data_IF_179126491268
#
_entry.id   IF_179126491268
#
_cell.length_a   1.000
_cell.length_b   1.000
_cell.length_c   1.000
_cell.angle_alpha   90.00
_cell.angle_beta   90.00
_cell.angle_gamma   90.00
#
_symmetry.space_group_name_H-M   'P 1'
#
loop_
_entity.id
_entity.type
_entity.pdbx_description
1 polymer ?
#
# COMPACT_ATOMS: atom_id res chain seq x y z
N UNK A 1 12.30 -4.32 11.07
CA UNK A 1 10.82 -5.10 11.79
C UNK A 1 11.22 -6.27 12.17
N UNK A 2 12.09 -7.26 11.10
CA UNK A 2 12.71 -8.10 11.64
C UNK A 2 13.91 -8.18 12.67
N UNK A 3 13.99 -7.34 13.54
CA UNK A 3 14.77 -6.61 14.13
C UNK A 3 16.57 -6.57 14.21
N UNK A 4 16.64 -6.66 12.75
CA UNK A 4 18.12 -6.87 12.65
C UNK A 4 18.72 -5.56 12.29
N UNK A 5 20.09 -5.57 12.55
CA UNK A 5 20.84 -4.33 12.64
C UNK A 5 21.15 -4.05 10.91
N UNK A 6 21.13 -3.37 9.92
CA UNK A 6 21.41 -4.07 8.58
C UNK A 6 22.91 -3.89 9.01
N UNK A 7 24.02 -3.25 9.60
CA UNK A 7 25.31 -2.99 9.37
C UNK A 7 26.00 -4.54 9.50
N UNK A 8 25.43 -4.69 10.90
CA UNK A 8 25.68 -6.47 10.77
C UNK A 8 25.34 -7.32 9.80
N UNK A 9 24.41 -7.19 9.30
CA UNK A 9 24.13 -8.17 8.04
C UNK A 9 24.90 -7.61 6.91
N UNK A 10 25.84 -6.59 6.59
CA UNK A 10 26.72 -5.97 5.73
C UNK A 10 27.89 -6.57 6.12
N UNK A 11 28.04 -6.72 7.36
CA UNK A 11 29.44 -7.61 7.85
C UNK A 11 29.34 -9.24 7.91
N UNK A 12 27.99 -9.94 7.84
CA UNK A 12 27.70 -11.18 7.34
C UNK A 12 28.17 -10.93 6.23
N UNK A 13 27.30 -10.19 5.33
CA UNK A 13 27.48 -10.85 3.85
C UNK A 13 29.16 -10.65 3.13
N UNK A 14 29.87 -9.62 3.68
CA UNK A 14 31.38 -9.63 3.31
C UNK A 14 32.23 -10.96 3.96
N UNK A 15 31.20 -11.36 4.60
CA UNK A 15 31.57 -12.86 4.93
C UNK A 15 31.46 -14.23 4.13
N UNK A 16 30.63 -13.41 2.99
CA UNK A 16 30.08 -14.65 2.03
C UNK A 16 30.91 -14.43 0.47
N UNK A 17 31.86 -15.19 0.28
CA UNK A 17 32.46 -14.70 -1.33
C UNK A 17 31.74 -14.79 -2.37
N UNK A 18 30.68 -15.51 -2.25
CA UNK A 18 29.40 -15.04 -3.12
C UNK A 18 28.96 -13.68 -2.95
N UNK A 19 27.96 -13.25 -1.70
CA UNK A 19 27.52 -12.23 -2.05
C UNK A 19 28.74 -10.76 -2.80
N UNK A 20 30.43 -11.08 -1.77
CA UNK A 20 30.91 -9.93 -2.07
C UNK A 20 30.85 -9.99 -3.74
N UNK A 21 31.10 -11.24 -4.61
CA UNK A 21 31.28 -11.07 -5.88
C UNK A 21 29.92 -10.26 -6.79
N UNK A 22 28.61 -11.16 -5.90
CA UNK A 22 27.56 -10.33 -6.50
C UNK A 22 27.06 -8.81 -6.83
N UNK A 23 27.65 -8.65 -5.56
CA UNK A 23 28.07 -6.58 -4.77
C UNK A 23 28.59 -6.20 -5.88
N UNK A 24 29.69 -6.50 -5.91
CA UNK A 24 31.07 -5.87 -6.80
C UNK A 24 30.92 -6.00 -8.47
N UNK A 25 29.52 -7.08 -8.91
CA UNK A 25 29.56 -7.02 -10.28
C UNK A 25 28.23 -6.03 -10.52
N UNK A 26 27.50 -6.13 -9.83
CA UNK A 26 26.04 -5.36 -9.47
C UNK A 26 26.53 -3.79 -9.29
N UNK A 27 27.17 -3.56 -8.42
CA UNK A 27 27.47 -2.00 -7.72
C UNK A 27 28.79 -1.64 -7.60
N UNK A 28 29.86 -1.99 -8.13
CA UNK A 28 31.23 -1.94 -8.08
C UNK A 28 32.17 -2.02 -6.49
N UNK A 29 31.06 -2.37 -5.54
CA UNK A 29 31.64 -1.94 -4.45
C UNK A 29 31.25 -3.24 -3.20
N UNK A 30 31.89 -3.69 -2.53
CA UNK A 30 31.26 -4.74 -0.86
C UNK A 30 30.11 -4.10 -0.46
N UNK A 31 29.22 -5.34 -0.27
CA UNK A 31 28.00 -5.77 0.76
C UNK A 31 28.29 -3.99 1.91
N UNK A 32 27.02 -3.77 1.64
CA UNK A 32 26.99 -2.19 2.44
C UNK A 32 25.34 -2.22 2.89
N UNK A 33 24.91 -1.57 4.07
CA UNK A 33 23.56 -0.82 3.95
C UNK A 33 23.18 0.02 2.65
N UNK A 34 24.13 0.59 2.02
CA UNK A 34 23.52 1.20 0.72
C UNK A 34 23.44 -0.04 -0.29
N UNK A 35 24.14 -0.98 -0.32
CA UNK A 35 23.85 -1.67 -1.28
C UNK A 35 23.06 -3.21 -1.76
N UNK A 36 22.48 -3.28 -0.07
CA UNK A 36 21.34 -4.01 0.13
C UNK A 36 19.76 -3.63 0.34
N UNK A 37 19.89 -1.93 0.14
CA UNK A 37 19.06 -1.08 0.00
C UNK A 37 18.34 -0.93 -1.21
N UNK A 38 19.39 -1.12 -1.95
CA UNK A 38 19.18 -1.04 -3.28
C UNK A 38 18.93 -2.22 -3.82
N UNK A 39 19.75 -2.99 -3.67
CA UNK A 39 19.62 -4.93 -4.21
C UNK A 39 17.88 -5.48 -4.13
N UNK A 40 17.50 -4.63 -2.43
CA UNK A 40 16.17 -4.84 -2.52
C UNK A 40 15.34 -4.23 -3.20
N UNK A 41 15.56 -2.86 -2.77
CA UNK A 41 14.20 -1.88 -3.62
C UNK A 41 14.32 -2.27 -5.43
N UNK A 42 15.03 -2.90 -5.73
CA UNK A 42 15.58 -3.39 -7.49
C UNK A 42 14.72 -4.80 -7.88
N UNK A 43 14.67 -5.73 -6.47
CA UNK A 43 14.00 -7.06 -7.21
C UNK A 43 12.53 -6.34 -6.65
N UNK A 44 12.16 -5.84 -5.41
CA UNK A 44 10.91 -4.98 -4.98
C UNK A 44 9.92 -5.10 -6.72
N UNK A 45 10.97 -4.03 -7.56
CA UNK A 45 10.56 -3.18 -8.76
C UNK A 45 10.17 -3.86 -9.84
N UNK A 46 10.57 -5.29 -9.64
CA UNK A 46 10.43 -6.47 -11.04
C UNK A 46 9.13 -6.88 -10.56
N UNK A 47 8.04 -7.07 -8.97
CA UNK A 47 7.13 -8.37 -8.56
C UNK A 47 6.09 -7.02 -8.97
N UNK A 48 5.89 -6.72 -10.69
CA UNK A 48 4.60 -6.09 -11.10
C UNK A 48 3.59 -6.86 -11.55
N UNK A 49 2.38 -6.78 -10.81
CA UNK A 49 1.04 -7.01 -11.03
C UNK A 49 0.26 -6.45 -12.04
N UNK A 50 0.15 -6.92 -12.95
CA UNK A 50 -0.25 -6.71 -14.32
C UNK A 50 -0.61 -7.03 -15.56
N UNK A 51 -1.20 -8.12 -15.09
CA UNK A 51 -2.24 -9.12 -15.92
C UNK A 51 -3.99 -9.64 -15.44
N UNK A 52 -4.04 -8.63 -14.51
CA UNK A 52 -5.68 -8.94 -14.32
C UNK A 52 -6.45 -9.08 -14.99
N UNK A 53 -8.02 -9.12 -14.59
CA UNK A 53 -9.00 -9.01 -15.47
C UNK A 53 -8.89 -7.00 -15.96
N UNK A 54 -8.87 -6.35 -14.79
CA UNK A 54 -8.76 -4.99 -14.83
C UNK A 54 -8.02 -4.46 -16.06
N UNK A 55 -6.51 -5.09 -15.96
CA UNK A 55 -5.86 -4.76 -17.24
C UNK A 55 -6.31 -4.91 -18.34
N UNK A 56 -6.40 -5.93 -18.62
CA UNK A 56 -6.67 -6.43 -20.21
C UNK A 56 -8.68 -5.26 -20.43
N UNK A 57 -9.11 -5.32 -19.70
CA UNK A 57 -9.86 -3.99 -19.56
C UNK A 57 -9.80 -2.95 -19.76
N UNK A 58 -8.62 -2.59 -19.61
CA UNK A 58 -7.91 -1.15 -19.62
C UNK A 58 -7.34 -1.52 -20.98
N UNK A 59 -6.61 -2.40 -21.60
CA UNK A 59 -6.13 -2.84 -22.46
C UNK A 59 -7.19 -2.58 -24.32
N UNK A 60 -8.38 -2.44 -23.25
CA UNK A 60 -9.35 -2.97 -24.47
C UNK A 60 -10.38 -4.17 -24.96
N UNK A 61 -10.43 -4.96 -23.85
CA UNK A 61 -10.80 -6.19 -23.82
C UNK A 61 -11.92 -6.09 -22.83
N UNK A 62 -13.23 -5.65 -23.91
CA UNK A 62 -14.90 -5.06 -23.01
C UNK A 62 -15.22 -6.17 -22.42
N UNK A 63 -15.12 -7.44 -22.99
CA UNK A 63 -14.94 -8.91 -22.45
C UNK A 63 -14.51 -9.42 -20.65
N UNK A 64 -13.35 -8.60 -20.46
CA UNK A 64 -12.51 -9.29 -19.59
C UNK A 64 -12.95 -8.32 -17.93
N UNK A 65 -13.96 -7.75 -17.98
CA UNK A 65 -14.54 -7.08 -16.78
C UNK A 65 -16.22 -8.18 -16.73
N UNK A 66 -16.79 -8.50 -15.34
CA UNK A 66 -18.62 -8.89 -15.55
C UNK A 66 -18.84 -7.21 -15.44
N UNK A 67 -20.27 -7.12 -15.65
CA UNK A 67 -21.05 -6.26 -15.26
C UNK A 67 -20.95 -5.79 -13.83
N UNK A 68 -20.66 -7.08 -12.86
CA UNK A 68 -20.76 -6.26 -11.41
C UNK A 68 -19.33 -6.01 -11.07
N UNK A 69 -18.13 -6.14 -11.94
CA UNK A 69 -16.91 -5.49 -11.26
C UNK A 69 -16.92 -4.07 -12.29
N UNK A 70 -17.70 -3.97 -13.14
CA UNK A 70 -17.47 -2.77 -13.51
C UNK A 70 -18.50 -1.68 -13.09
N UNK A 71 -19.89 -2.30 -12.40
CA UNK A 71 -20.48 -1.15 -11.65
C UNK A 71 -19.52 -1.06 -10.52
N UNK A 72 -18.82 -2.39 -9.75
CA UNK A 72 -17.93 -2.35 -8.69
C UNK A 72 -17.27 -1.27 -8.90
N UNK A 73 -16.39 -1.04 -10.20
CA UNK A 73 -15.79 0.19 -10.56
C UNK A 73 -16.22 1.35 -10.66
N UNK A 74 -17.61 1.85 -11.04
CA UNK A 74 -18.20 3.07 -10.75
C UNK A 74 -18.59 3.21 -9.36
N UNK A 75 -18.69 2.10 -8.38
CA UNK A 75 -18.93 3.21 -6.98
C UNK A 75 -17.76 3.03 -6.49
N UNK A 76 -16.59 2.70 -6.81
CA UNK A 76 -14.95 3.06 -6.34
C UNK A 76 -14.85 4.30 -6.89
N UNK A 77 -15.31 4.77 -7.66
CA UNK A 77 -14.54 6.24 -8.25
C UNK A 77 -15.77 7.04 -7.89
N UNK A 78 -16.95 6.76 -7.55
CA UNK A 78 -18.45 7.75 -7.51
C UNK A 78 -18.07 8.62 -5.72
N UNK A 79 -17.78 7.05 -5.01
CA UNK A 79 -17.52 7.35 -3.25
C UNK A 79 -16.04 7.90 -3.28
N UNK A 80 -15.44 8.19 -4.11
CA UNK A 80 -14.27 8.88 -4.21
C UNK A 80 -13.07 8.10 -3.70
N UNK A 81 -12.71 6.77 -3.89
CA UNK A 81 -11.93 5.88 -3.43
C UNK A 81 -10.71 6.27 -4.62
N UNK A 82 -11.02 6.79 -5.36
CA UNK A 82 -10.09 6.82 -6.94
C UNK A 82 -9.11 8.12 -6.91
N UNK A 83 -9.67 8.63 -5.71
CA UNK A 83 -8.95 10.31 -5.15
C UNK A 83 -7.43 9.86 -4.56
N UNK A 84 -7.07 8.73 -4.21
CA UNK A 84 -5.97 8.31 -3.39
C UNK A 84 -5.44 7.06 -4.30
N UNK A 85 -6.52 5.82 -4.96
CA UNK A 85 -6.11 4.80 -5.15
C UNK A 85 -6.30 4.31 -6.63
N UNK A 86 -5.51 6.11 -6.97
CA UNK A 86 -5.74 5.75 -8.81
C UNK A 86 -4.55 5.43 -9.61
N UNK A 87 -4.41 5.02 -10.78
CA UNK A 87 -3.34 4.58 -12.02
C UNK A 87 -3.15 3.17 -11.87
N UNK A 88 -2.36 2.61 -12.40
CA UNK A 88 -2.39 1.53 -12.53
C UNK A 88 -1.97 0.48 -11.47
N UNK A 89 -1.07 1.42 -10.06
CA UNK A 89 -0.96 0.81 -9.37
C UNK A 89 -2.30 0.90 -8.21
N UNK A 90 -3.26 1.12 -8.39
CA UNK A 90 -4.46 2.10 -7.18
C UNK A 90 -3.60 2.86 -6.18
N UNK A 91 -2.73 2.97 -6.19
CA UNK A 91 -1.99 4.21 -5.06
C UNK A 91 -1.66 5.44 -5.88
N UNK A 92 -1.87 6.40 -5.55
CA UNK A 92 -0.81 7.44 -5.87
C UNK A 92 0.48 7.85 -4.80
N UNK A 93 0.44 6.31 -3.99
CA UNK A 93 1.72 6.77 -3.07
C UNK A 93 1.99 8.01 -2.09
N UNK A 94 1.34 8.71 -2.37
CA UNK A 94 1.05 9.55 -0.97
C UNK A 94 0.95 9.30 0.14
N UNK A 95 1.46 10.48 1.47
CA UNK A 95 1.60 9.69 2.54
C UNK A 95 0.16 10.89 3.19
N UNK A 96 -0.70 9.78 3.91
CA UNK A 96 -1.86 10.36 4.63
C UNK A 96 -2.06 9.52 5.69
N UNK A 97 -2.82 10.15 6.54
CA UNK A 97 -3.82 9.83 7.76
C UNK A 97 -4.96 9.74 7.47
N UNK A 98 -5.37 8.04 7.67
CA UNK A 98 -6.52 7.52 7.32
C UNK A 98 -7.96 7.95 7.68
N UNK A 99 -7.49 8.26 9.00
CA UNK A 99 -8.48 8.58 10.19
C UNK A 99 -8.67 6.91 10.59
N UNK A 100 -7.60 5.99 10.92
CA UNK A 100 -7.86 4.90 11.10
C UNK A 100 -8.41 4.92 13.15
N UNK A 101 -7.23 5.31 13.89
CA UNK A 101 -7.40 5.76 14.59
C UNK A 101 -7.48 7.25 15.43
N UNK A 102 -7.99 7.67 16.29
CA UNK A 102 -8.23 8.74 17.42
C UNK A 102 -6.64 9.18 17.80
N UNK A 103 -5.88 7.86 18.49
CA UNK A 103 -4.63 8.19 18.77
C UNK A 103 -3.71 6.86 18.03
N UNK A 104 -2.91 7.04 17.51
CA UNK A 104 -2.06 6.24 16.58
C UNK A 104 -1.06 5.61 17.81
N UNK A 105 -1.13 4.11 17.65
CA UNK A 105 0.07 3.26 18.39
C UNK A 105 0.74 3.48 17.79
N UNK A 106 1.24 3.77 16.14
CA UNK A 106 2.43 3.92 15.81
C UNK A 106 2.09 5.25 14.97
N UNK A 107 3.03 6.12 15.17
CA UNK A 107 2.74 7.61 14.86
C UNK A 107 3.10 7.73 13.22
N UNK A 108 3.53 6.73 12.87
CA UNK A 108 4.15 7.03 11.09
C UNK A 108 4.91 8.09 10.65
N UNK A 109 4.88 8.56 9.71
CA UNK A 109 5.71 9.35 9.01
C UNK A 109 6.31 10.37 10.18
N UNK A 110 5.59 10.73 11.09
CA UNK A 110 6.27 11.63 12.35
C UNK A 110 7.46 11.06 13.03
N UNK A 111 7.37 9.89 13.60
CA UNK A 111 8.85 9.05 13.42
C UNK A 111 10.53 9.68 13.06
N UNK A 112 9.87 10.36 11.65
CA UNK A 112 11.04 10.38 10.80
C UNK A 112 11.60 12.07 10.69
N UNK A 113 9.84 13.11 10.61
CA UNK A 113 9.93 14.31 10.42
C UNK A 113 10.09 15.28 11.60
N UNK A 114 9.39 14.44 12.83
CA UNK A 114 8.79 15.50 14.66
C UNK A 114 7.96 16.14 14.24
N UNK A 115 7.09 16.19 13.03
CA UNK A 115 6.06 17.61 12.77
C UNK A 115 5.05 16.37 13.49
N UNK A 116 4.39 17.32 14.04
CA UNK A 116 3.26 16.67 14.91
C UNK A 116 2.13 16.46 13.40
N UNK A 117 1.73 17.45 12.24
CA UNK A 117 0.60 17.25 11.40
C UNK A 117 1.74 15.59 10.44
N UNK A 118 1.96 14.92 11.19
CA UNK A 118 2.32 14.25 10.20
C UNK A 118 2.36 12.73 11.03
N UNK A 119 1.60 12.52 12.20
CA UNK A 119 1.47 11.53 13.23
C UNK A 119 -0.01 11.09 12.22
N UNK A 120 0.13 9.61 12.39
CA UNK A 120 -0.44 8.73 11.61
C UNK A 120 -0.69 8.63 9.95
N UNK A 121 0.73 9.24 9.43
CA UNK A 121 0.69 9.08 8.27
C UNK A 121 1.27 8.07 7.43
N UNK A 122 0.89 7.44 6.84
CA UNK A 122 1.57 6.45 6.07
C UNK A 122 0.84 6.56 4.35
N UNK A 123 2.04 5.63 4.04
CA UNK A 123 1.78 5.49 2.23
C UNK A 123 0.45 4.62 1.85
N UNK A 124 0.25 5.50 0.90
CA UNK A 124 -1.15 5.18 0.44
C UNK A 124 -0.75 3.54 -0.34
N UNK A 125 -1.33 2.69 0.36
CA UNK A 125 -1.13 1.24 0.06
C UNK A 125 -1.49 0.70 -1.59
N UNK A 126 -1.33 -0.01 -2.04
CA UNK A 126 -1.80 -0.53 -3.42
C UNK A 126 -3.17 -1.49 -3.29
N UNK A 127 -3.98 -0.94 -4.08
CA UNK A 127 -5.25 -2.13 -3.86
C UNK A 127 -5.34 -3.52 -4.65
N UNK A 128 -3.72 -3.71 -5.45
CA UNK A 128 -3.77 -5.19 -6.58
C UNK A 128 -3.51 -5.92 -4.99
N UNK A 129 -4.02 -7.27 -5.52
CA UNK A 129 -3.95 -8.33 -4.47
C UNK A 129 -4.78 -8.60 -3.65
N UNK A 130 -5.51 -7.23 -2.91
CA UNK A 130 -6.32 -7.03 -2.11
C UNK A 130 -6.96 -8.57 -1.67
N UNK A 131 -7.37 -9.26 -2.19
CA UNK A 131 -7.67 -11.09 -1.65
C UNK A 131 -7.07 -11.52 -1.25
N UNK A 132 -5.34 -11.22 -0.95
CA UNK A 132 -4.12 -12.60 -1.00
C UNK A 132 -4.05 -11.65 0.43
N UNK A 133 -4.43 -10.22 0.79
CA UNK A 133 -3.24 -9.54 1.88
C UNK A 133 -4.00 -8.98 2.61
N UNK A 134 -4.94 -9.74 3.57
CA UNK A 134 -5.89 -10.23 4.39
C UNK A 134 -4.68 -10.08 5.87
N UNK A 135 -4.59 -9.57 6.89
CA UNK A 135 -5.77 -8.71 7.42
C UNK A 135 -4.97 -7.18 6.95
N UNK A 136 -6.08 -6.20 6.79
CA UNK A 136 -5.98 -4.67 6.37
C UNK A 136 -5.52 -3.82 6.90
N UNK A 137 -4.97 -2.68 6.43
CA UNK A 137 -4.48 -1.77 7.62
C UNK A 137 -3.24 -1.91 7.66
N UNK A 138 -2.10 -0.89 8.22
CA UNK A 138 -0.95 -0.75 8.71
C UNK A 138 -0.57 -1.43 9.45
N UNK A 139 -1.32 -1.93 10.01
CA UNK A 139 -1.50 -2.83 11.20
C UNK A 139 -2.13 -3.99 11.66
N UNK A 140 -2.48 -4.35 10.56
CA UNK A 140 -3.38 -5.86 10.44
C UNK A 140 -4.21 -5.76 10.90
N UNK A 141 -5.08 -4.42 11.82
CA UNK A 141 -5.97 -4.49 12.95
C UNK A 141 -7.13 -4.58 12.48
N UNK A 142 -7.61 -4.64 10.67
CA UNK A 142 -8.53 -4.73 10.14
C UNK A 142 -8.75 -6.73 8.94
N UNK A 143 -10.02 -7.33 9.86
CA UNK A 143 -9.21 -8.44 9.37
C UNK A 143 -10.14 -8.53 8.38
N UNK A 144 -11.35 -8.18 7.33
CA UNK A 144 -12.05 -8.11 6.09
C UNK A 144 -12.44 -6.95 5.62
N UNK A 145 -12.44 -7.06 4.25
CA UNK A 145 -12.69 -6.05 3.54
C UNK A 145 -13.95 -5.31 3.67
N UNK A 146 -14.71 -6.08 4.08
CA UNK A 146 -16.44 -5.35 4.68
C UNK A 146 -15.64 -4.20 5.56
N UNK A 147 -15.10 -4.97 6.52
CA UNK A 147 -14.67 -3.98 7.85
C UNK A 147 -13.80 -2.72 7.45
N UNK A 148 -13.05 -3.19 6.47
CA UNK A 148 -12.20 -1.80 5.95
C UNK A 148 -13.55 -0.64 4.75
N UNK A 149 -14.29 -1.16 4.36
CA UNK A 149 -15.33 -0.85 3.72
C UNK A 149 -16.40 0.31 5.02
N UNK A 150 -16.93 -0.65 5.67
CA UNK A 150 -17.54 0.02 7.06
C UNK A 150 -16.34 1.75 7.54
N UNK A 151 -15.13 1.22 8.34
CA UNK A 151 -14.43 2.63 8.19
C UNK A 151 -14.00 3.41 7.58
N UNK A 152 -14.22 3.10 6.46
CA UNK A 152 -13.55 4.08 5.10
C UNK A 152 -15.71 4.78 4.83
N UNK A 153 -16.73 3.88 4.92
CA UNK A 153 -18.26 4.67 4.91
C UNK A 153 -18.50 5.28 6.12
N UNK A 154 -17.85 5.87 7.40
CA UNK A 154 -17.98 6.23 8.77
C UNK A 154 -17.39 7.27 8.63
N UNK A 155 -16.47 7.70 7.83
CA UNK A 155 -15.74 8.52 7.54
C UNK A 155 -14.57 9.05 8.35
N UNK A 156 -13.77 7.88 8.58
CA UNK A 156 -12.69 7.60 9.63
C UNK A 156 -13.22 7.88 11.28
N UNK A 157 -12.09 8.08 12.02
CA UNK A 157 -12.54 8.63 13.59
C UNK A 157 -12.15 9.85 13.47
N UNK A 158 -11.75 11.09 12.59
CA UNK A 158 -12.13 12.44 12.52
C UNK A 158 -10.65 12.85 13.70
N UNK A 159 -9.41 11.97 13.33
CA UNK A 159 -8.26 12.90 13.61
C UNK A 159 -7.90 14.06 13.21
N UNK A 160 -7.57 14.55 13.90
CA UNK A 160 -7.19 16.26 13.63
C UNK A 160 -6.08 16.57 12.51
N UNK A 161 -5.26 15.90 12.12
CA UNK A 161 -4.69 16.04 10.40
C UNK A 161 -5.55 14.73 9.24
N UNK A 162 -6.25 13.74 9.73
CA UNK A 162 -7.05 13.36 9.14
C UNK A 162 -7.35 13.72 7.10
N UNK A 163 -6.90 12.97 6.29
CA UNK A 163 -7.07 13.85 4.75
C UNK A 163 -8.45 14.12 4.62
N UNK A 164 -8.74 15.08 4.02
CA UNK A 164 -9.74 15.80 3.74
C UNK A 164 -10.88 14.91 2.62
N UNK A 165 -10.30 13.78 1.79
CA UNK A 165 -10.92 13.26 0.93
C UNK A 165 -11.73 11.93 1.65
N UNK A 166 -11.81 11.87 3.28
CA UNK A 166 -12.05 11.05 3.71
C UNK A 166 -13.15 11.03 4.33
N UNK A 167 -14.40 11.15 3.99
CA UNK A 167 -15.70 11.91 4.14
C UNK A 167 -16.51 10.55 4.42
N UNK A 168 -17.54 10.40 5.18
CA UNK A 168 -18.88 9.80 5.51
C UNK A 168 -19.15 9.40 4.11
N UNK A 169 -19.88 8.07 3.68
CA UNK A 169 -20.52 8.10 2.41
C UNK A 169 -21.59 6.81 2.52
N UNK A 170 -22.91 6.98 2.02
CA UNK A 170 -23.57 5.41 1.96
C UNK A 170 -23.52 4.36 1.00
N UNK A 171 -23.25 3.29 1.06
CA UNK A 171 -23.36 2.37 0.50
C UNK A 171 -24.56 1.20 0.85
N UNK A 172 -25.27 0.76 -0.53
CA UNK A 172 -26.11 -0.81 -0.36
C UNK A 172 -24.95 -1.38 -0.02
N UNK A 173 -25.90 -3.17 0.56
CA UNK A 173 -25.52 -4.22 0.38
C UNK A 173 -25.10 -5.03 -1.24
N UNK A 174 -25.73 -4.06 -2.10
CA UNK A 174 -25.24 -4.58 -3.69
C UNK A 174 -24.10 -4.26 -3.37
N UNK A 175 -24.27 -2.91 -4.28
CA UNK A 175 -23.12 -1.82 -4.61
C UNK A 175 -21.68 -2.47 -3.59
N UNK A 176 -21.66 -2.40 -2.46
CA UNK A 176 -20.60 -3.28 -1.88
C UNK A 176 -20.61 -4.81 -1.53
N UNK A 177 -21.06 -5.82 -2.56
CA UNK A 177 -20.45 -6.91 -3.22
C UNK A 177 -19.53 -7.16 -4.28
N UNK A 178 -20.65 -5.29 -5.35
CA UNK A 178 -19.93 -5.42 -6.64
C UNK A 178 -18.56 -4.62 -6.28
N UNK A 179 -18.28 -3.92 -5.51
CA UNK A 179 -16.75 -3.06 -4.96
C UNK A 179 -15.78 -4.26 -4.59
N UNK A 180 -16.00 -5.49 -4.09
CA UNK A 180 -15.00 -6.39 -3.11
C UNK A 180 -14.61 -7.70 -4.39
#
# INVERSE_FOLDING_TARGET
>A
ELNHNIVLIAEQLNSDSLYVKMTQDAFGIDPSPYTITRALSAFERTLISGTSAYDRWLEGDASALSQAALHGHDVFESIGCGQCHSGPQFSDFELRNNGLFVVYPDSGLYRLTLNPDDIGKFKTASLRNLSYSAPYMFDGSVATLDDVINQYAQGGSNHFNQAAAIQPFEITAAERMDLK
#
